data_IF_951294997879
#
_entry.id   IF_951294997879
#
_cell.length_a   1.000
_cell.length_b   1.000
_cell.length_c   1.000
_cell.angle_alpha   90.00
_cell.angle_beta   90.00
_cell.angle_gamma   90.00
#
_symmetry.space_group_name_H-M   'P 1'
#
loop_
_entity.id
_entity.type
_entity.pdbx_description
1 polymer ?
#
# COMPACT_ATOMS: atom_id res chain seq x y z
N UNK A 1 11.60 3.79 -9.78
CA UNK A 1 11.35 4.09 -8.38
C UNK A 1 10.37 5.14 -8.44
N UNK A 2 8.81 3.94 -8.08
CA UNK A 2 7.89 4.33 -8.40
C UNK A 2 7.39 5.24 -6.68
N UNK A 3 6.86 6.36 -6.63
CA UNK A 3 6.44 7.03 -5.50
C UNK A 3 4.78 6.62 -5.84
N UNK A 4 4.56 6.42 -4.72
CA UNK A 4 2.86 5.88 -4.77
C UNK A 4 2.87 7.01 -3.51
N UNK A 5 1.53 8.36 -4.10
CA UNK A 5 1.07 9.29 -3.43
C UNK A 5 -0.36 8.85 -2.78
N UNK A 6 -0.07 8.33 -1.63
CA UNK A 6 -1.28 7.84 -0.74
C UNK A 6 -1.91 9.54 -0.49
N UNK A 7 -2.89 9.80 -0.88
CA UNK A 7 -4.12 10.91 -0.34
C UNK A 7 -5.25 10.08 0.33
N UNK A 8 -5.38 10.64 1.14
CA UNK A 8 -6.17 9.92 2.36
C UNK A 8 -7.74 10.52 2.34
N UNK A 9 -8.65 10.99 2.05
CA UNK A 9 -9.93 11.83 2.15
C UNK A 9 -11.06 11.13 2.40
N UNK A 10 -11.42 11.34 3.65
CA UNK A 10 -12.90 11.44 4.36
C UNK A 10 -14.06 10.50 3.68
N UNK A 11 -14.86 10.13 4.45
CA UNK A 11 -16.17 9.88 4.18
C UNK A 11 -17.80 9.26 3.40
N UNK A 12 -16.64 7.93 3.23
CA UNK A 12 -17.31 6.76 2.63
C UNK A 12 -16.72 5.33 2.84
N UNK A 13 -17.95 4.44 2.53
CA UNK A 13 -17.35 3.61 2.95
C UNK A 13 -16.58 2.28 2.23
N UNK A 14 -15.97 3.42 1.33
CA UNK A 14 -14.69 2.52 0.60
C UNK A 14 -12.89 2.31 1.13
N UNK A 15 -13.45 1.54 2.08
CA UNK A 15 -12.19 1.19 2.38
C UNK A 15 -11.55 0.33 1.05
N UNK A 16 -10.85 0.75 -0.01
CA UNK A 16 -11.15 0.11 -1.69
C UNK A 16 -8.94 -0.32 -1.40
N UNK A 17 -8.77 -1.45 -1.22
CA UNK A 17 -7.38 -1.83 -1.97
C UNK A 17 -6.79 -0.94 -3.39
N UNK A 18 -5.68 -0.79 -3.06
CA UNK A 18 -5.02 0.12 -3.81
C UNK A 18 -4.60 -0.88 -5.34
N UNK A 19 -5.08 -0.63 -6.64
CA UNK A 19 -4.75 -1.02 -7.94
C UNK A 19 -3.66 -0.80 -8.25
N UNK A 20 -2.74 -1.85 -8.15
CA UNK A 20 -1.37 -1.74 -9.15
C UNK A 20 -1.42 -2.58 -10.41
N UNK A 21 -0.92 -1.73 -11.12
CA UNK A 21 0.04 -2.43 -12.76
C UNK A 21 1.32 -2.44 -12.82
N UNK A 22 2.13 -4.17 -12.60
CA UNK A 22 3.40 -4.23 -13.04
C UNK A 22 3.29 -4.76 -14.82
N UNK A 23 4.24 -4.09 -15.52
CA UNK A 23 4.56 -3.94 -16.24
C UNK A 23 5.88 -4.45 -16.81
N UNK A 24 6.51 -5.45 -17.74
CA UNK A 24 7.66 -6.30 -18.17
C UNK A 24 7.45 -7.18 -18.90
N UNK A 25 8.63 -7.91 -19.08
CA UNK A 25 8.65 -9.28 -20.09
C UNK A 25 7.90 -10.17 -19.82
N UNK A 26 6.92 -10.89 -20.63
CA UNK A 26 5.37 -11.59 -20.76
C UNK A 26 6.48 -13.14 -20.23
N UNK A 27 5.82 -13.78 -18.93
CA UNK A 27 6.03 -15.21 -18.12
C UNK A 27 7.54 -14.38 -17.15
N UNK A 28 7.46 -13.73 -17.08
CA UNK A 28 8.75 -13.32 -16.25
C UNK A 28 8.48 -13.21 -14.81
N UNK A 29 9.00 -13.47 -13.37
CA UNK A 29 8.33 -13.82 -12.29
C UNK A 29 8.74 -12.50 -11.11
N UNK A 30 8.33 -12.15 -10.36
CA UNK A 30 8.82 -10.98 -9.92
C UNK A 30 7.80 -11.57 -8.12
N UNK A 31 8.84 -10.70 -7.47
CA UNK A 31 8.27 -10.94 -6.05
C UNK A 31 7.65 -9.04 -5.06
N UNK A 32 6.90 -9.20 -4.19
CA UNK A 32 7.15 -7.87 -3.72
C UNK A 32 7.41 -7.59 -2.56
N UNK A 33 7.77 -7.25 -2.09
CA UNK A 33 8.40 -6.91 -0.63
C UNK A 33 7.57 -5.61 -0.24
N UNK A 34 6.95 -5.65 1.12
CA UNK A 34 6.39 -4.25 2.28
C UNK A 34 6.85 -4.70 3.14
N UNK A 35 6.72 -3.04 4.00
CA UNK A 35 7.59 -2.94 5.49
C UNK A 35 5.96 -3.47 6.57
N UNK A 36 6.55 -4.12 7.11
CA UNK A 36 6.10 -4.63 8.01
C UNK A 36 4.95 -3.78 8.80
N UNK A 37 5.16 -2.43 9.43
CA UNK A 37 5.07 -1.28 9.81
C UNK A 37 5.13 0.02 9.34
N UNK A 38 3.85 0.74 9.17
CA UNK A 38 4.03 2.15 8.51
C UNK A 38 3.39 2.96 9.51
N UNK A 39 4.13 3.76 10.06
CA UNK A 39 3.69 5.22 10.94
C UNK A 39 3.30 5.99 10.14
N UNK A 40 1.86 6.37 10.53
CA UNK A 40 0.96 7.69 9.94
C UNK A 40 1.40 8.54 10.83
N UNK A 41 1.84 10.27 10.61
CA UNK A 41 1.77 11.14 11.73
C UNK A 41 0.75 12.03 11.27
N UNK A 42 -0.20 12.01 12.82
CA UNK A 42 -1.44 13.29 12.65
C UNK A 42 -1.35 14.55 13.03
N UNK A 43 -2.22 15.23 13.37
CA UNK A 43 -1.68 16.32 13.47
C UNK A 43 -1.27 16.75 14.82
N UNK A 44 -0.49 18.01 15.38
CA UNK A 44 0.04 18.37 16.38
C UNK A 44 -0.13 17.66 17.52
N UNK A 45 0.58 16.94 18.01
CA UNK A 45 0.14 16.62 19.68
C UNK A 45 -0.89 14.77 19.66
N UNK A 46 -0.75 14.63 18.75
CA UNK A 46 -1.66 13.32 18.15
C UNK A 46 -0.86 12.20 18.47
N UNK A 47 -1.10 11.33 19.04
CA UNK A 47 -0.40 10.13 18.96
C UNK A 47 -0.38 9.40 17.26
N UNK A 48 0.62 8.44 16.57
CA UNK A 48 0.51 8.29 15.49
C UNK A 48 0.15 6.93 15.46
N UNK A 49 -0.57 6.80 13.97
CA UNK A 49 -1.58 5.54 13.60
C UNK A 49 -0.22 4.59 13.14
N UNK A 50 -0.73 3.34 13.11
CA UNK A 50 -0.03 2.21 11.95
C UNK A 50 -0.76 1.84 11.22
N UNK A 51 0.09 1.51 10.06
CA UNK A 51 -0.96 0.78 9.12
C UNK A 51 0.42 -0.79 8.94
N UNK A 52 -0.21 -1.88 9.20
CA UNK A 52 0.29 -3.37 9.20
C UNK A 52 -0.42 -4.17 8.19
N UNK A 53 -0.10 -5.70 8.11
CA UNK A 53 -0.87 -6.45 7.71
C UNK A 53 -0.90 -6.36 6.76
N UNK A 54 0.45 -6.06 5.30
CA UNK A 54 -0.02 -5.73 4.27
C UNK A 54 -0.47 -7.19 3.12
N UNK A 55 -1.44 -7.67 2.46
CA UNK A 55 -2.16 -8.13 1.80
C UNK A 55 -1.74 -7.98 0.20
N UNK A 56 -1.80 -8.59 -1.09
CA UNK A 56 -1.46 -8.58 -2.16
C UNK A 56 -2.57 -9.62 -2.79
N UNK A 57 -2.96 -9.44 -4.18
CA UNK A 57 -3.64 -10.91 -5.10
C UNK A 57 -2.68 -11.07 -6.04
N UNK A 58 -1.61 -9.93 -6.43
CA UNK A 58 -0.58 -10.37 -6.77
C UNK A 58 -0.25 -12.03 -7.26
N UNK A 59 -0.58 -12.70 -8.53
CA UNK A 59 0.25 -13.96 -8.50
C UNK A 59 2.07 -13.96 -9.05
N UNK A 60 2.85 -12.96 -8.85
CA UNK A 60 4.46 -12.59 -8.78
C UNK A 60 4.99 -13.65 -10.17
N UNK A 61 3.84 -13.56 -11.54
CA UNK A 61 4.37 -13.63 -12.70
C UNK A 61 3.65 -12.67 -13.57
N UNK A 62 4.69 -11.65 -14.35
CA UNK A 62 3.78 -11.11 -15.64
C UNK A 62 3.28 -11.89 -16.82
N UNK A 63 1.85 -11.35 -17.03
CA UNK A 63 0.85 -12.35 -18.04
C UNK A 63 1.72 -12.35 -19.17
N UNK A 64 0.94 -13.31 -20.12
CA UNK A 64 1.55 -13.51 -21.29
C UNK A 64 1.37 -12.25 -22.46
N UNK A 65 0.83 -10.99 -21.83
CA UNK A 65 0.32 -9.72 -22.58
C UNK A 65 1.62 -8.48 -21.73
N UNK A 66 2.72 -9.08 -21.22
CA UNK A 66 3.63 -8.19 -20.36
C UNK A 66 2.93 -7.41 -19.53
N UNK A 67 2.20 -7.67 -18.91
CA UNK A 67 1.14 -6.69 -17.64
C UNK A 67 0.86 -7.66 -16.87
N UNK A 68 0.81 -7.28 -15.63
CA UNK A 68 -0.36 -7.62 -14.77
C UNK A 68 -0.55 -6.91 -13.79
N UNK A 69 -1.69 -7.11 -13.22
CA UNK A 69 -2.68 -5.75 -12.29
C UNK A 69 -3.02 -6.91 -10.78
N UNK A 70 -2.63 -6.08 -10.05
CA UNK A 70 -3.06 -7.10 -8.76
C UNK A 70 -3.57 -5.50 -7.29
N UNK A 71 -4.40 -6.21 -6.67
CA UNK A 71 -4.82 -4.93 -5.55
C UNK A 71 -3.85 -5.09 -4.59
N UNK A 72 -3.55 -4.19 -3.87
CA UNK A 72 -2.88 -4.07 -2.21
C UNK A 72 -3.84 -3.81 -1.33
N UNK A 73 -3.70 -4.46 -0.39
CA UNK A 73 -4.34 -3.88 0.96
C UNK A 73 -3.77 -4.00 2.20
N UNK A 74 -4.08 -3.11 3.18
CA UNK A 74 -3.28 -3.43 4.66
C UNK A 74 -4.87 -2.80 5.93
N UNK A 75 -3.75 -3.28 7.22
CA UNK A 75 -5.23 -2.78 8.08
C UNK A 75 -4.54 -1.50 8.69
N UNK A 76 -5.19 -0.70 9.14
CA UNK A 76 -5.55 0.17 9.95
C UNK A 76 -5.34 0.41 11.15
N UNK A 77 -4.21 0.29 12.02
CA UNK A 77 -4.24 0.30 13.38
C UNK A 77 -4.73 1.35 13.71
N UNK A 78 -5.94 2.01 14.40
CA UNK A 78 -6.46 2.83 15.25
C UNK A 78 -6.13 2.88 16.75
N UNK A 79 -5.28 3.77 17.57
CA UNK A 79 -5.08 3.35 18.73
C UNK A 79 -6.42 4.22 19.43
N UNK A 80 -7.07 3.60 20.69
CA UNK A 80 -7.84 4.35 21.48
C UNK A 80 -7.64 5.97 21.52
N UNK A 81 -8.36 6.40 21.88
CA UNK A 81 -8.86 8.54 22.00
C UNK A 81 -7.80 9.15 20.69
N UNK A 82 -8.04 8.31 19.62
CA UNK A 82 -7.01 9.39 18.46
C UNK A 82 -7.87 10.26 18.03
N UNK A 83 -6.78 11.32 18.14
CA UNK A 83 -7.14 13.13 17.90
C UNK A 83 -8.12 12.44 16.03
N UNK A 84 -8.72 13.64 16.28
CA UNK A 84 -9.43 13.57 14.33
C UNK A 84 -8.47 14.68 13.91
N UNK A 85 -8.11 13.94 12.87
CA UNK A 85 -7.33 14.90 11.73
C UNK A 85 -6.59 14.08 10.75
N UNK A 86 -6.15 14.94 9.39
CA UNK A 86 -5.54 14.09 8.42
C UNK A 86 -3.91 13.12 9.58
N UNK A 87 -3.48 11.96 9.07
CA UNK A 87 -2.52 11.09 9.27
C UNK A 87 -2.39 10.69 7.88
N UNK A 88 -0.57 11.52 7.69
CA UNK A 88 -0.06 11.13 6.31
C UNK A 88 1.35 10.00 6.74
N UNK A 89 2.13 9.41 5.36
CA UNK A 89 2.74 8.76 5.51
C UNK A 89 3.14 7.76 4.58
N UNK A 90 4.68 7.76 4.03
CA UNK A 90 5.15 7.49 3.40
C UNK A 90 5.54 5.62 3.49
N UNK A 91 5.25 5.25 2.01
CA UNK A 91 5.78 3.75 2.46
C UNK A 91 6.78 3.21 1.41
N UNK A 92 7.60 2.40 0.50
CA UNK A 92 8.23 2.09 -0.28
C UNK A 92 8.15 0.24 -0.66
N UNK A 93 7.30 0.02 -2.22
CA UNK A 93 7.08 -1.20 -2.13
C UNK A 93 8.67 -1.42 -3.63
N UNK A 94 8.91 -2.73 -3.09
CA UNK A 94 9.91 -2.59 -4.29
C UNK A 94 9.32 -4.20 -4.47
N UNK A 95 9.41 -3.76 -6.47
CA UNK A 95 9.32 -5.13 -6.76
C UNK A 95 10.77 -5.45 -7.60
N UNK A 96 10.63 -6.75 -7.46
CA UNK A 96 12.29 -7.32 -8.03
C UNK A 96 12.13 -8.33 -8.74
N UNK A 97 12.60 -7.44 -10.10
CA UNK A 97 12.36 -8.93 -11.47
C UNK A 97 14.03 -9.53 -11.23
N UNK A 98 13.79 -10.64 -11.18
CA UNK A 98 14.85 -12.17 -11.94
C UNK A 98 15.35 -12.09 -12.88
#
# INVERSE_FOLDING_TARGET
MAEGNVVLFDQGSDHQAANFEVTGTPNATYYLNFPDNISLVGPSGSTPMSIKEFVHSASGTIGDSGAESFNVGATLIVGANQTPGEYTGTYQVTAAYN
#
